data_IF_660414520065
#
_entry.id   IF_660414520065
#
_cell.length_a   1.000
_cell.length_b   1.000
_cell.length_c   1.000
_cell.angle_alpha   90.00
_cell.angle_beta   90.00
_cell.angle_gamma   90.00
#
_symmetry.space_group_name_H-M   'P 1'
#
loop_
_entity.id
_entity.type
_entity.pdbx_description
1 polymer ?
#
# COMPACT_ATOMS: atom_id res chain seq x y z
N UNK A 1 16.82 -0.53 9.90
CA UNK A 1 15.86 -0.44 10.97
C UNK A 1 16.68 0.81 12.41
N UNK A 2 17.65 -0.05 12.59
CA UNK A 2 17.91 0.79 14.15
C UNK A 2 18.46 2.40 14.27
N UNK A 3 18.86 2.64 13.14
CA UNK A 3 19.47 4.10 12.39
C UNK A 3 18.16 4.67 12.50
N UNK A 4 17.24 4.30 11.50
CA UNK A 4 16.12 5.15 11.05
C UNK A 4 15.46 5.41 12.44
N UNK A 5 15.31 4.51 13.67
CA UNK A 5 14.36 4.27 15.24
C UNK A 5 15.14 5.57 15.43
N UNK A 6 16.60 5.54 15.50
CA UNK A 6 17.21 6.32 16.58
C UNK A 6 17.10 7.47 16.26
N UNK A 7 17.33 7.81 15.00
CA UNK A 7 16.95 9.44 14.25
C UNK A 7 16.13 9.96 14.76
N UNK A 8 14.26 9.44 14.47
CA UNK A 8 13.43 9.68 14.44
C UNK A 8 13.08 10.09 16.36
N UNK A 9 13.58 8.82 16.93
CA UNK A 9 13.52 9.31 18.89
C UNK A 9 13.94 10.33 19.33
N UNK A 10 15.18 10.99 18.47
CA UNK A 10 15.97 11.96 18.88
C UNK A 10 15.17 13.26 18.26
N UNK A 11 14.44 13.34 17.41
CA UNK A 11 13.55 14.43 16.67
C UNK A 11 12.43 14.81 16.94
N UNK A 12 11.34 13.48 17.97
CA UNK A 12 10.14 13.45 18.04
C UNK A 12 9.48 14.61 19.07
N UNK A 13 8.60 15.43 18.76
CA UNK A 13 8.00 15.75 19.56
C UNK A 13 6.96 15.99 21.03
N UNK A 14 7.22 14.35 21.20
CA UNK A 14 6.76 13.81 22.15
C UNK A 14 7.63 13.70 23.73
N UNK A 15 7.22 14.11 24.67
CA UNK A 15 8.30 13.75 25.76
C UNK A 15 8.64 11.94 25.92
N UNK A 16 9.45 11.81 27.30
CA UNK A 16 9.92 10.75 26.94
C UNK A 16 8.91 9.81 28.13
N UNK A 17 7.70 10.36 28.67
CA UNK A 17 6.52 10.12 28.98
C UNK A 17 5.44 9.91 28.63
N UNK A 18 5.32 10.63 27.69
CA UNK A 18 4.24 10.30 26.33
C UNK A 18 4.71 9.52 25.44
N UNK A 19 6.08 9.22 24.99
CA UNK A 19 6.45 7.78 24.42
C UNK A 19 6.23 6.50 25.02
N UNK A 20 6.89 6.65 26.23
CA UNK A 20 6.14 5.67 27.23
C UNK A 20 4.95 4.77 27.59
N UNK A 21 3.82 5.83 27.40
CA UNK A 21 3.01 5.76 27.22
C UNK A 21 1.92 4.66 26.25
N UNK A 22 2.80 5.03 25.04
CA UNK A 22 2.57 4.67 23.80
C UNK A 22 2.81 3.07 23.61
N UNK A 23 3.95 2.64 24.17
CA UNK A 23 4.52 1.58 24.20
C UNK A 23 4.29 0.15 25.46
N UNK A 24 4.02 0.93 26.63
CA UNK A 24 4.14 0.18 27.78
C UNK A 24 2.97 0.98 28.51
N UNK A 25 1.62 0.12 28.67
CA UNK A 25 0.59 0.14 29.51
C UNK A 25 0.98 0.77 31.12
N UNK A 26 -0.04 1.72 31.07
CA UNK A 26 0.63 2.58 32.51
C UNK A 26 1.82 3.38 32.88
N UNK A 27 2.44 3.25 31.46
CA UNK A 27 3.18 4.28 31.68
C UNK A 27 3.33 5.49 31.49
N UNK A 28 3.44 6.49 32.04
CA UNK A 28 3.30 8.07 31.79
C UNK A 28 2.12 8.58 31.78
N UNK A 29 1.71 9.62 31.05
CA UNK A 29 0.28 10.69 31.02
C UNK A 29 0.26 9.81 29.33
N UNK A 30 -0.60 9.13 29.00
CA UNK A 30 -1.13 8.67 27.57
C UNK A 30 -1.59 9.83 26.87
N UNK A 31 -0.81 10.57 26.17
CA UNK A 31 -0.84 11.44 25.01
C UNK A 31 -0.75 10.31 23.70
N UNK A 32 -1.66 10.48 23.31
CA UNK A 32 -2.12 9.17 22.49
C UNK A 32 -1.55 9.65 20.95
N UNK A 33 -0.23 9.92 20.18
CA UNK A 33 0.12 10.35 19.19
C UNK A 33 -0.70 10.05 18.00
N UNK A 34 -1.02 8.93 17.91
CA UNK A 34 -2.25 8.25 16.75
C UNK A 34 -3.16 9.17 17.04
N UNK A 35 -3.64 9.92 17.89
CA UNK A 35 -5.12 10.67 17.81
C UNK A 35 -4.58 12.34 17.55
N UNK A 36 -3.46 12.62 17.59
CA UNK A 36 -3.36 14.44 17.26
C UNK A 36 -4.10 14.71 16.27
N UNK A 37 -4.62 15.55 16.62
CA UNK A 37 -5.54 16.02 15.37
C UNK A 37 -4.41 17.60 15.00
N UNK A 38 -4.91 17.60 13.35
CA UNK A 38 -4.79 18.99 12.52
C UNK A 38 -5.42 18.99 11.69
N UNK A 39 -6.05 20.30 11.62
CA UNK A 39 -6.59 20.68 10.19
C UNK A 39 -6.45 21.54 8.66
N UNK A 40 -6.87 21.20 7.46
CA UNK A 40 -6.90 21.56 6.28
C UNK A 40 -7.72 22.97 6.10
N UNK A 41 -7.48 23.90 4.90
CA UNK A 41 -8.51 24.58 5.16
C UNK A 41 -8.94 24.24 3.81
N UNK A 42 -10.70 23.63 3.80
CA UNK A 42 -11.21 22.95 3.30
C UNK A 42 -11.85 23.89 1.99
N UNK A 43 -12.05 24.48 0.92
CA UNK A 43 -13.00 25.27 0.30
C UNK A 43 -14.62 25.05 0.24
N UNK A 44 -14.81 26.20 0.60
CA UNK A 44 -16.62 26.07 1.09
C UNK A 44 -16.69 26.26 -0.65
N UNK A 45 -18.85 26.70 -0.25
CA UNK A 45 -18.82 25.91 -1.29
C UNK A 45 -19.23 24.18 -2.14
N UNK A 46 -19.74 23.72 -0.94
CA UNK A 46 -20.12 22.41 -1.40
C UNK A 46 -21.52 22.71 -2.63
N UNK A 47 -21.27 21.89 -3.60
CA UNK A 47 -22.38 22.00 -4.44
C UNK A 47 -23.95 20.81 -3.39
N UNK A 48 -24.90 21.22 -4.00
CA UNK A 48 -25.98 20.24 -3.55
C UNK A 48 -25.82 19.14 -3.75
N UNK A 49 -26.03 17.59 -2.64
CA UNK A 49 -26.22 17.01 -3.34
C UNK A 49 -27.46 16.38 -4.26
N UNK A 50 -26.76 15.65 -5.34
CA UNK A 50 -27.72 15.11 -6.58
C UNK A 50 -28.06 13.97 -6.13
N UNK A 51 -29.22 13.02 -6.08
CA UNK A 51 -29.08 11.57 -6.51
C UNK A 51 -28.24 10.94 -7.81
N UNK A 52 -27.82 10.18 -7.44
CA UNK A 52 -27.66 9.38 -8.63
C UNK A 52 -28.29 9.09 -9.52
N UNK A 53 -27.97 9.00 -10.60
CA UNK A 53 -28.88 9.02 -11.81
C UNK A 53 -29.64 7.44 -11.77
N UNK A 54 -31.03 7.54 -12.07
CA UNK A 54 -31.05 6.22 -12.77
C UNK A 54 -30.95 5.84 -13.99
N UNK A 55 -30.55 4.54 -14.33
CA UNK A 55 -29.54 3.88 -15.20
C UNK A 55 -30.89 3.81 -16.14
N UNK A 56 -31.71 3.99 -17.07
CA UNK A 56 -33.03 3.88 -17.70
C UNK A 56 -33.15 2.79 -19.07
N UNK A 57 -31.73 2.77 -19.25
CA UNK A 57 -31.12 1.87 -20.46
C UNK A 57 -29.84 1.43 -20.70
N UNK A 58 -29.33 -0.17 -20.62
CA UNK A 58 -28.16 0.02 -20.75
C UNK A 58 -26.81 1.08 -21.49
N UNK A 59 -26.39 1.64 -20.68
CA UNK A 59 -24.87 2.22 -21.44
C UNK A 59 -23.75 1.71 -21.41
N UNK A 60 -22.44 2.22 -22.21
CA UNK A 60 -21.97 1.45 -22.20
C UNK A 60 -21.02 1.34 -20.72
N UNK A 61 -20.42 0.31 -20.69
CA UNK A 61 -19.40 0.03 -19.22
C UNK A 61 -18.76 0.22 -19.44
N UNK A 62 -17.62 0.44 -18.43
CA UNK A 62 -15.97 -0.18 -18.38
C UNK A 62 -16.00 -1.20 -17.53
N UNK A 63 -14.97 -2.36 -17.80
CA UNK A 63 -14.96 -3.35 -17.43
C UNK A 63 -13.12 -2.84 -16.72
N UNK A 64 -12.63 -3.03 -15.35
CA UNK A 64 -12.07 -2.91 -14.97
C UNK A 64 -11.39 -3.78 -13.67
N UNK A 65 -9.96 -4.54 -13.59
CA UNK A 65 -9.71 -5.30 -13.00
C UNK A 65 -8.78 -4.52 -11.60
N UNK A 66 -9.17 -5.37 -10.42
CA UNK A 66 -8.92 -4.29 -9.64
C UNK A 66 -8.05 -5.75 -8.86
N UNK A 67 -6.62 -5.39 -8.53
CA UNK A 67 -5.92 -6.38 -7.70
C UNK A 67 -5.28 -5.40 -6.65
N UNK A 68 -5.22 -6.01 -5.62
CA UNK A 68 -4.43 -5.58 -4.36
C UNK A 68 -3.71 -6.99 -3.63
N UNK A 69 -2.58 -6.31 -2.77
CA UNK A 69 -1.91 -7.00 -1.79
C UNK A 69 -1.43 -8.53 -2.00
N UNK A 70 -0.61 -8.23 -3.21
CA UNK A 70 0.04 -9.47 -3.89
C UNK A 70 0.83 -10.26 -2.91
N UNK A 71 1.64 -9.54 -3.00
CA UNK A 71 2.54 -10.39 -1.93
C UNK A 71 3.48 -11.42 -2.44
N UNK A 72 4.05 -11.02 -3.29
CA UNK A 72 4.89 -12.28 -3.74
C UNK A 72 5.79 -12.93 -3.60
N UNK A 73 6.08 -14.01 -2.81
CA UNK A 73 7.29 -14.61 -2.03
C UNK A 73 8.20 -15.62 -3.21
N UNK A 74 9.23 -14.47 -3.77
CA UNK A 74 9.73 -15.34 -3.78
C UNK A 74 11.34 -16.40 -3.94
N UNK A 75 11.33 -16.29 -2.53
CA UNK A 75 11.83 -17.59 -2.05
C UNK A 75 10.99 -18.61 -1.28
N UNK A 76 9.55 -18.68 -1.53
CA UNK A 76 8.91 -19.70 -1.66
C UNK A 76 9.41 -21.46 -2.31
N UNK A 77 9.18 -21.78 -1.03
CA UNK A 77 10.19 -23.45 -1.69
C UNK A 77 8.91 -24.95 -1.55
N UNK A 78 8.67 -25.40 -2.38
CA UNK A 78 8.06 -26.27 -2.64
C UNK A 78 8.22 -27.51 -1.23
N UNK A 79 7.73 -27.83 -0.56
CA UNK A 79 7.68 -28.89 0.24
C UNK A 79 8.37 -28.99 1.64
N UNK A 80 8.99 -27.49 1.70
CA UNK A 80 9.02 -26.25 2.96
C UNK A 80 7.78 -26.87 3.84
N UNK A 81 8.15 -26.49 5.13
CA UNK A 81 7.29 -26.48 6.34
C UNK A 81 6.09 -24.82 5.98
N UNK A 82 4.61 -25.19 5.92
CA UNK A 82 3.78 -24.23 5.65
C UNK A 82 3.25 -23.85 7.21
N UNK A 83 3.22 -24.85 8.15
CA UNK A 83 3.08 -24.21 9.54
C UNK A 83 3.97 -24.09 10.61
N UNK A 84 5.22 -23.48 10.20
CA UNK A 84 5.83 -22.76 10.88
C UNK A 84 5.93 -22.29 12.30
N UNK A 85 4.88 -21.48 12.45
CA UNK A 85 4.83 -20.85 13.69
C UNK A 85 3.92 -21.58 14.34
N UNK A 86 4.22 -22.74 14.55
CA UNK A 86 3.99 -23.71 15.91
C UNK A 86 4.97 -23.77 17.11
N UNK A 87 4.86 -23.18 17.90
CA UNK A 87 5.07 -23.27 19.66
C UNK A 87 6.04 -24.47 19.63
N UNK A 88 7.48 -24.81 19.49
CA UNK A 88 7.81 -25.85 20.17
C UNK A 88 7.72 -26.02 21.53
N UNK A 89 8.01 -27.02 21.73
CA UNK A 89 8.04 -27.38 23.69
C UNK A 89 8.37 -26.38 24.64
N UNK A 90 9.07 -25.13 24.26
CA UNK A 90 10.13 -24.22 24.94
C UNK A 90 9.11 -23.07 24.74
N UNK A 91 7.86 -22.88 23.63
CA UNK A 91 7.21 -21.24 23.94
C UNK A 91 7.89 -20.97 22.88
N UNK A 92 8.99 -21.45 22.21
CA UNK A 92 8.99 -20.29 21.05
C UNK A 92 8.23 -20.34 19.37
N UNK A 93 8.49 -19.55 18.97
CA UNK A 93 7.79 -19.76 18.04
C UNK A 93 9.19 -19.49 17.01
N UNK A 94 9.17 -19.92 15.94
CA UNK A 94 9.93 -20.20 15.35
C UNK A 94 10.05 -19.00 13.82
N UNK A 95 9.07 -18.94 13.18
CA UNK A 95 9.02 -17.97 12.08
C UNK A 95 8.02 -17.10 11.92
N UNK A 96 8.50 -15.87 11.73
CA UNK A 96 6.80 -14.90 11.22
C UNK A 96 6.30 -15.60 9.66
N UNK A 97 6.84 -15.98 8.73
CA UNK A 97 6.58 -16.12 7.06
C UNK A 97 6.87 -17.95 7.22
N UNK A 98 6.09 -18.43 6.39
CA UNK A 98 7.16 -19.99 6.50
C UNK A 98 6.90 -19.96 5.04
N UNK A 99 6.63 -21.67 4.33
CA UNK A 99 6.95 -21.82 3.25
C UNK A 99 8.40 -21.69 2.69
N UNK A 100 9.32 -21.81 3.43
CA UNK A 100 10.71 -21.11 2.59
C UNK A 100 11.91 -22.16 3.54
N UNK A 101 13.11 -22.41 3.05
CA UNK A 101 13.88 -22.95 3.69
C UNK A 101 14.71 -22.52 4.52
N UNK A 102 14.57 -22.53 5.43
CA UNK A 102 15.43 -21.68 6.63
C UNK A 102 16.64 -23.12 7.10
N UNK A 103 17.93 -22.51 7.45
CA UNK A 103 18.79 -23.63 7.65
C UNK A 103 18.82 -24.35 8.49
N UNK A 104 18.30 -23.44 10.01
CA UNK A 104 18.21 -24.32 10.91
C UNK A 104 16.64 -25.56 10.85
N UNK A 105 16.01 -25.71 9.85
CA UNK A 105 15.31 -26.56 10.35
C UNK A 105 15.51 -27.43 9.18
N UNK A 106 16.34 -27.27 7.67
CA UNK A 106 17.13 -28.25 7.18
C UNK A 106 18.28 -29.40 8.23
N UNK A 107 19.24 -28.85 9.06
CA UNK A 107 19.43 -28.92 9.81
C UNK A 107 18.88 -30.19 10.68
N UNK A 108 17.95 -29.65 12.09
CA UNK A 108 17.46 -29.91 12.78
C UNK A 108 16.44 -31.79 11.93
N UNK A 109 15.58 -31.18 10.39
CA UNK A 109 15.40 -32.49 9.89
C UNK A 109 15.90 -33.40 9.72
N UNK A 110 17.33 -32.88 9.19
CA UNK A 110 18.31 -33.98 8.87
C UNK A 110 18.97 -35.11 10.33
N UNK A 111 19.15 -34.45 11.39
CA UNK A 111 19.51 -34.47 12.68
C UNK A 111 18.60 -35.08 13.06
N UNK A 112 17.48 -35.11 13.07
CA UNK A 112 15.79 -35.64 14.13
C UNK A 112 15.83 -36.13 12.98
N UNK A 113 15.67 -36.56 11.83
CA UNK A 113 14.52 -37.50 10.81
C UNK A 113 13.65 -36.98 11.05
N UNK A 114 13.04 -35.73 11.61
CA UNK A 114 11.76 -34.86 11.56
C UNK A 114 11.02 -34.71 9.62
N UNK A 115 9.80 -35.34 9.99
CA UNK A 115 9.23 -35.32 8.38
C UNK A 115 8.42 -33.91 8.57
N UNK A 116 8.78 -33.25 7.89
CA UNK A 116 7.70 -31.60 7.32
C UNK A 116 6.00 -32.29 7.40
N UNK A 117 5.50 -31.37 8.86
CA UNK A 117 4.22 -32.07 8.59
C UNK A 117 3.31 -31.59 7.56
N UNK A 118 3.69 -30.19 7.37
CA UNK A 118 2.30 -29.84 6.23
C UNK A 118 3.34 -28.73 5.46
N UNK A 119 3.55 -29.81 4.37
CA UNK A 119 4.37 -29.55 3.54
C UNK A 119 3.68 -28.27 2.16
N UNK A 120 4.76 -27.28 2.14
CA UNK A 120 3.96 -26.30 1.21
C UNK A 120 3.52 -26.72 -0.23
N UNK A 121 2.97 -26.41 -0.99
CA UNK A 121 2.14 -27.08 -1.68
C UNK A 121 3.20 -26.74 -2.95
N UNK A 122 2.84 -26.44 -4.51
CA UNK A 122 3.49 -26.26 -5.60
C UNK A 122 2.56 -24.67 -6.14
N UNK A 123 1.43 -24.26 -5.91
CA UNK A 123 0.53 -23.28 -5.94
C UNK A 123 0.05 -22.23 -4.52
N UNK A 124 0.86 -21.95 -3.79
CA UNK A 124 0.68 -21.75 -2.33
C UNK A 124 0.44 -22.71 -1.24
N UNK A 125 -0.23 -22.41 -0.04
CA UNK A 125 -0.23 -23.25 1.03
C UNK A 125 -1.43 -22.66 1.24
N UNK A 126 -2.59 -23.24 1.92
CA UNK A 126 -3.80 -23.20 2.76
C UNK A 126 -3.48 -22.46 3.83
N UNK A 127 -2.73 -22.25 4.80
CA UNK A 127 -2.41 -21.83 5.68
C UNK A 127 -1.96 -20.21 5.46
N UNK A 128 -2.61 -19.64 6.34
CA UNK A 128 -2.23 -18.12 6.10
C UNK A 128 -0.83 -17.68 6.46
N UNK A 129 0.52 -18.33 6.86
CA UNK A 129 1.65 -18.11 7.11
C UNK A 129 2.64 -17.77 6.17
N UNK A 130 2.00 -17.91 4.56
CA UNK A 130 2.89 -18.44 3.47
C UNK A 130 2.41 -17.11 2.65
N UNK A 131 3.56 -16.49 2.09
CA UNK A 131 3.07 -15.73 0.82
C UNK A 131 2.76 -16.35 -0.20
N UNK A 132 2.36 -15.48 -1.44
CA UNK A 132 1.92 -15.94 -2.82
C UNK A 132 3.46 -16.26 -3.20
N UNK A 133 3.65 -17.90 -3.90
CA UNK A 133 4.67 -18.07 -4.69
C UNK A 133 4.46 -17.26 -6.27
N UNK A 134 6.12 -16.46 -6.58
CA UNK A 134 6.03 -16.13 -7.93
C UNK A 134 4.88 -16.80 -9.26
N UNK A 135 5.48 -18.34 -9.04
CA UNK A 135 4.44 -19.02 -10.51
C UNK A 135 2.92 -19.11 -10.42
N UNK A 136 2.73 -18.77 -9.10
CA UNK A 136 0.81 -18.90 -8.84
C UNK A 136 0.74 -16.89 -9.16
N UNK A 137 0.99 -16.28 -9.14
CA UNK A 137 0.97 -14.74 -9.59
C UNK A 137 0.98 -15.10 -10.43
N UNK A 138 1.82 -15.20 -11.83
CA UNK A 138 2.70 -15.62 -13.02
C UNK A 138 1.08 -16.47 -13.89
N UNK A 139 1.24 -17.68 -13.12
CA UNK A 139 -0.59 -18.39 -13.77
C UNK A 139 -1.83 -17.40 -13.48
N UNK A 140 -2.11 -16.72 -12.35
CA UNK A 140 -3.15 -15.77 -12.56
C UNK A 140 -3.11 -14.93 -13.31
N UNK A 141 -2.12 -14.21 -13.98
CA UNK A 141 -1.85 -12.72 -14.82
C UNK A 141 -2.10 -13.69 -15.98
N UNK A 142 -1.58 -14.82 -16.48
CA UNK A 142 -1.96 -15.38 -17.30
C UNK A 142 -3.41 -16.04 -17.75
N UNK A 143 -4.22 -16.25 -16.87
CA UNK A 143 -5.49 -16.69 -16.57
C UNK A 143 -6.15 -15.75 -17.10
N UNK A 144 -6.05 -14.56 -16.56
CA UNK A 144 -6.85 -13.65 -15.92
C UNK A 144 -7.20 -12.82 -17.72
N UNK A 145 -5.68 -12.54 -17.94
CA UNK A 145 -5.46 -12.06 -19.67
C UNK A 145 -6.57 -12.81 -20.99
N UNK A 146 -6.29 -14.43 -20.80
CA UNK A 146 -7.13 -15.53 -21.27
C UNK A 146 -8.47 -15.31 -21.22
N UNK A 147 -8.93 -14.90 -20.24
CA UNK A 147 -10.37 -14.57 -19.80
C UNK A 147 -10.88 -13.67 -20.12
N UNK A 148 -10.39 -12.50 -19.47
CA UNK A 148 -10.96 -10.94 -19.24
C UNK A 148 -10.14 -10.36 -20.33
N UNK A 149 -10.76 -10.76 -21.64
CA UNK A 149 -9.57 -10.34 -23.38
C UNK A 149 -10.24 -8.48 -23.62
N UNK A 150 -11.67 -7.67 -22.53
CA UNK A 150 -12.23 -6.72 -22.71
C UNK A 150 -12.20 -5.75 -21.83
N UNK A 151 -10.84 -5.99 -20.85
CA UNK A 151 -10.55 -4.74 -19.82
C UNK A 151 -9.93 -3.63 -20.47
N UNK A 152 -11.21 -2.82 -19.63
CA UNK A 152 -10.75 -1.02 -20.30
C UNK A 152 -8.94 -0.28 -19.35
N UNK A 153 -8.75 -0.92 -18.30
CA UNK A 153 -7.90 -0.70 -17.58
C UNK A 153 -7.62 -1.15 -16.29
N UNK A 154 -6.51 -1.77 -15.57
CA UNK A 154 -6.29 -2.49 -14.29
C UNK A 154 -5.70 -1.26 -13.47
N UNK A 155 -6.56 -1.80 -12.07
CA UNK A 155 -6.25 -1.23 -10.84
C UNK A 155 -5.19 -1.89 -10.04
N UNK A 156 -4.35 -1.23 -9.54
CA UNK A 156 -3.14 -2.30 -8.12
C UNK A 156 -3.02 -1.31 -7.02
N UNK A 157 -3.76 -2.15 -6.00
CA UNK A 157 -3.52 -0.92 -4.98
C UNK A 157 -2.63 -1.17 -4.04
N UNK A 158 -1.54 -1.90 -4.38
CA UNK A 158 -0.20 -2.18 -3.78
C UNK A 158 0.14 -3.31 -2.95
N UNK A 159 1.81 -3.21 -2.43
CA UNK A 159 2.00 -4.23 -1.46
C UNK A 159 2.30 -5.76 -2.55
N UNK A 160 3.21 -5.20 -3.20
CA UNK A 160 3.84 -6.59 -4.11
C UNK A 160 4.62 -7.64 -3.09
N UNK A 161 5.49 -6.76 -2.16
CA UNK A 161 6.74 -7.69 -1.55
C UNK A 161 5.93 -8.42 -0.31
N UNK A 162 6.60 -9.19 -0.12
CA UNK A 162 6.17 -10.50 1.18
C UNK A 162 6.20 -9.65 2.31
N UNK A 163 6.13 -10.68 3.34
CA UNK A 163 6.11 -10.45 4.30
C UNK A 163 7.71 -10.40 5.09
N UNK A 164 8.86 -10.98 4.61
CA UNK A 164 10.41 -10.98 5.28
C UNK A 164 10.62 -9.43 5.73
N UNK A 165 9.83 -8.96 6.61
CA UNK A 165 10.55 -7.75 7.10
C UNK A 165 12.05 -8.03 7.37
N UNK A 166 12.47 -8.81 7.76
CA UNK A 166 13.99 -8.89 8.67
C UNK A 166 14.50 -9.52 7.18
N UNK A 167 14.50 -9.26 5.90
CA UNK A 167 14.98 -9.70 4.96
C UNK A 167 15.39 -8.35 4.03
N UNK A 168 14.12 -7.55 4.06
CA UNK A 168 13.41 -6.32 3.26
C UNK A 168 15.64 -5.50 2.79
N UNK A 169 16.01 -5.12 1.65
CA UNK A 169 16.69 -4.02 1.10
C UNK A 169 15.88 -3.80 -0.27
N UNK A 170 16.41 -2.85 -0.12
CA UNK A 170 15.54 -1.71 -1.28
C UNK A 170 16.02 -2.69 -2.94
N UNK A 171 17.38 -3.32 -2.65
CA UNK A 171 17.65 -3.63 -4.05
C UNK A 171 16.50 -4.74 -3.94
N UNK A 172 16.31 -5.56 -3.34
CA UNK A 172 15.57 -6.78 -3.52
C UNK A 172 14.07 -6.37 -3.33
N UNK A 173 13.40 -5.25 -2.78
CA UNK A 173 12.35 -4.55 -3.41
C UNK A 173 11.78 -3.79 -5.07
N UNK A 174 13.19 -3.56 -5.25
CA UNK A 174 13.51 -3.02 -6.56
C UNK A 174 12.98 -3.68 -7.95
N UNK A 175 14.07 -5.05 -7.48
CA UNK A 175 14.23 -6.36 -8.62
C UNK A 175 12.35 -7.04 -8.19
N UNK A 176 11.75 -6.91 -7.28
CA UNK A 176 10.49 -7.52 -6.67
C UNK A 176 9.40 -6.81 -7.64
N UNK A 177 9.51 -5.41 -7.28
CA UNK A 177 8.51 -4.26 -8.46
C UNK A 177 8.41 -4.38 -9.81
N UNK A 178 10.09 -4.48 -10.45
CA UNK A 178 10.39 -4.60 -11.48
C UNK A 178 9.85 -6.57 -12.14
N UNK A 179 10.02 -7.43 -11.53
CA UNK A 179 9.57 -8.53 -12.02
C UNK A 179 8.25 -8.62 -12.12
N UNK A 180 7.33 -7.96 -11.13
CA UNK A 180 5.96 -8.32 -11.02
C UNK A 180 5.54 -7.41 -12.14
N UNK A 181 6.21 -6.42 -12.54
CA UNK A 181 5.83 -5.35 -13.60
C UNK A 181 5.72 -5.72 -14.96
N UNK A 182 7.28 -7.33 -14.86
CA UNK A 182 6.99 -7.58 -16.22
C UNK A 182 6.28 -8.21 -16.77
N UNK A 183 5.73 -9.07 -15.44
CA UNK A 183 4.31 -10.21 -15.95
C UNK A 183 3.10 -9.37 -16.28
N UNK A 184 3.12 -8.22 -15.88
CA UNK A 184 2.27 -7.25 -16.41
C UNK A 184 2.31 -6.76 -17.55
N UNK A 185 3.33 -6.45 -18.17
CA UNK A 185 3.75 -6.01 -19.22
C UNK A 185 3.16 -6.91 -20.06
N UNK A 186 4.18 -8.22 -19.89
CA UNK A 186 3.85 -9.82 -20.69
C UNK A 186 2.24 -10.00 -20.76
N UNK A 187 1.51 -10.02 -20.11
CA UNK A 187 -0.02 -10.51 -20.21
C UNK A 187 -0.62 -9.87 -20.57
N UNK A 188 -0.79 -8.22 -20.44
CA UNK A 188 -1.31 -7.42 -20.65
C UNK A 188 -0.63 -5.85 -21.42
N UNK A 189 0.04 -6.36 -22.36
CA UNK A 189 0.94 -5.47 -23.30
C UNK A 189 -0.04 -4.35 -24.02
N UNK A 190 -1.24 -4.32 -23.92
CA UNK A 190 -2.28 -3.12 -24.41
C UNK A 190 -2.90 -2.09 -23.56
N UNK A 191 -2.92 -3.06 -22.61
CA UNK A 191 -3.76 -2.68 -21.26
C UNK A 191 -3.61 -1.43 -20.12
N UNK A 192 -3.69 -0.47 -20.09
CA UNK A 192 -3.40 0.75 -19.30
C UNK A 192 -3.99 -0.03 -17.45
N UNK A 193 -2.47 0.38 -16.99
CA UNK A 193 -2.45 -0.21 -15.45
C UNK A 193 -2.39 1.32 -14.66
N UNK A 194 -3.10 1.06 -13.35
CA UNK A 194 -2.83 2.23 -12.35
C UNK A 194 -2.61 1.84 -10.91
N UNK A 195 -1.46 2.39 -10.72
CA UNK A 195 -1.18 1.68 -9.25
C UNK A 195 -1.28 2.61 -8.43
N UNK A 196 -1.36 2.38 -7.18
CA UNK A 196 -0.76 2.80 -5.94
C UNK A 196 0.18 2.33 -5.39
N UNK A 197 1.34 2.96 -4.30
CA UNK A 197 2.37 2.42 -3.77
C UNK A 197 1.21 1.82 -2.31
N UNK A 198 1.84 0.60 -2.06
CA UNK A 198 2.04 0.23 -0.44
C UNK A 198 2.62 0.60 0.62
N UNK A 199 2.44 0.09 1.97
CA UNK A 199 3.64 0.21 2.71
C UNK A 199 4.43 -0.88 2.77
N UNK A 200 4.46 -1.96 2.30
CA UNK A 200 5.10 -3.09 2.06
C UNK A 200 6.18 -2.62 0.78
N UNK A 201 6.14 -1.83 0.18
CA UNK A 201 7.42 -1.31 -0.91
C UNK A 201 7.97 -0.38 -0.58
N UNK A 202 8.13 -0.17 1.09
CA UNK A 202 9.04 0.77 1.79
C UNK A 202 10.00 0.18 2.67
N UNK A 203 11.64 0.31 2.44
CA UNK A 203 12.34 -0.65 3.19
C UNK A 203 13.11 1.00 4.01
N UNK A 204 12.80 0.74 5.51
CA UNK A 204 12.08 -0.59 6.27
C UNK A 204 10.44 -0.08 5.66
N UNK A 205 10.13 -1.32 6.13
CA UNK A 205 8.16 -1.90 6.01
C UNK A 205 7.23 -0.01 6.82
N UNK A 206 6.59 0.43 5.59
CA UNK A 206 6.05 1.96 6.43
C UNK A 206 6.93 3.17 6.72
N UNK A 207 8.04 2.96 5.96
CA UNK A 207 9.34 4.21 6.30
C UNK A 207 9.20 5.06 5.05
N UNK A 208 8.53 6.00 4.79
CA UNK A 208 8.57 6.79 3.82
C UNK A 208 8.67 8.02 4.39
N UNK A 209 9.96 8.67 4.69
CA UNK A 209 10.36 10.47 5.10
C UNK A 209 9.56 11.41 4.23
N UNK A 210 8.66 12.50 4.79
CA UNK A 210 8.29 13.78 3.36
C UNK A 210 9.68 14.12 3.29
N UNK A 211 9.69 15.21 2.06
CA UNK A 211 11.02 16.19 1.75
C UNK A 211 11.05 17.17 3.04
N UNK A 212 10.00 17.44 3.54
CA UNK A 212 10.66 18.73 4.67
C UNK A 212 11.37 18.04 6.21
N UNK A 213 11.72 16.24 6.08
CA UNK A 213 12.15 16.00 7.05
C UNK A 213 13.91 16.27 6.79
N UNK A 214 14.69 16.24 8.30
CA UNK A 214 16.06 16.69 8.31
C UNK A 214 16.94 15.13 7.56
N UNK A 215 17.79 15.18 6.71
CA UNK A 215 18.56 14.28 5.94
C UNK A 215 17.44 13.71 4.90
N UNK A 216 16.42 14.08 4.26
CA UNK A 216 15.95 13.88 3.13
C UNK A 216 16.45 13.15 1.76
N UNK A 217 18.00 13.67 1.56
CA UNK A 217 18.26 13.27 0.77
C UNK A 217 19.06 11.54 0.94
N UNK A 218 19.46 11.29 1.92
CA UNK A 218 19.94 10.03 2.23
C UNK A 218 18.67 9.33 2.94
N UNK A 219 17.50 9.69 3.66
CA UNK A 219 16.19 8.63 4.12
C UNK A 219 15.30 8.72 3.22
N UNK A 220 15.09 9.43 2.54
CA UNK A 220 13.72 9.61 1.35
C UNK A 220 13.69 8.51 0.38
N UNK A 221 12.32 8.10 0.40
CA UNK A 221 12.00 7.62 -0.55
C UNK A 221 12.00 7.61 -2.27
N UNK A 222 13.07 8.35 -2.23
CA UNK A 222 13.55 8.97 -3.58
C UNK A 222 13.99 7.66 -4.69
N UNK A 223 14.54 6.40 -4.19
CA UNK A 223 14.96 5.39 -4.49
C UNK A 223 13.84 4.61 -4.80
N UNK A 224 12.69 4.37 -4.47
CA UNK A 224 11.00 3.70 -4.05
C UNK A 224 10.72 4.56 -5.48
N UNK A 225 10.52 5.93 -5.27
CA UNK A 225 9.82 6.78 -6.09
C UNK A 225 10.79 6.84 -7.94
N UNK A 226 11.29 6.74 -7.92
CA UNK A 226 12.19 6.46 -8.97
C UNK A 226 11.75 5.26 -9.90
N UNK A 227 11.68 4.00 -8.91
CA UNK A 227 11.42 2.35 -9.97
C UNK A 227 9.76 2.60 -10.05
N UNK A 228 9.22 3.16 -9.31
CA UNK A 228 7.95 3.29 -9.15
C UNK A 228 7.46 4.29 -10.85
N UNK A 229 8.32 5.41 -10.55
CA UNK A 229 8.25 6.28 -12.08
C UNK A 229 8.88 5.31 -13.78
N UNK A 230 9.97 4.62 -13.06
CA UNK A 230 10.50 3.85 -13.97
C UNK A 230 9.33 2.95 -14.79
N UNK A 231 8.63 2.25 -13.80
CA UNK A 231 8.08 1.00 -14.02
C UNK A 231 6.82 1.25 -14.45
N UNK A 232 6.32 2.89 -14.11
CA UNK A 232 4.28 2.71 -14.65
C UNK A 232 4.77 3.42 -15.47
N UNK A 233 5.98 4.61 -15.91
CA UNK A 233 5.79 5.35 -16.98
C UNK A 233 4.89 5.45 -18.56
N UNK A 234 5.27 4.06 -19.02
CA UNK A 234 4.68 2.75 -19.61
C UNK A 234 2.92 3.04 -19.79
N UNK A 235 2.41 3.61 -18.56
CA UNK A 235 1.28 3.66 -18.65
C UNK A 235 0.57 5.25 -17.94
N UNK A 236 1.47 5.72 -17.60
CA UNK A 236 1.02 7.19 -16.83
C UNK A 236 1.48 8.08 -17.89
N UNK A 237 0.92 9.50 -17.76
CA UNK A 237 1.98 10.50 -18.65
C UNK A 237 3.07 10.80 -17.50
N UNK A 238 3.75 12.01 -19.16
CA UNK A 238 5.05 12.09 -18.15
C UNK A 238 5.15 13.46 -16.90
N UNK A 239 3.74 13.95 -17.23
CA UNK A 239 3.13 14.67 -16.01
C UNK A 239 2.79 13.82 -14.51
N UNK A 240 2.65 12.81 -14.59
CA UNK A 240 2.04 11.85 -13.81
C UNK A 240 3.06 11.20 -12.96
N UNK A 241 4.28 10.63 -13.80
CA UNK A 241 5.99 10.48 -13.36
C UNK A 241 6.42 11.39 -12.58
N UNK A 242 6.39 12.83 -12.63
CA UNK A 242 6.61 13.85 -11.87
C UNK A 242 6.31 13.65 -10.95
N UNK A 243 4.60 13.58 -10.62
CA UNK A 243 3.67 13.36 -9.02
C UNK A 243 4.38 12.06 -8.40
N UNK A 244 4.28 10.75 -9.32
CA UNK A 244 5.13 9.84 -8.78
C UNK A 244 6.91 9.91 -7.93
N UNK A 245 7.62 10.96 -8.89
CA UNK A 245 8.95 11.09 -8.34
C UNK A 245 9.00 11.87 -7.33
N UNK A 246 7.78 12.58 -7.02
CA UNK A 246 7.89 13.64 -5.63
C UNK A 246 7.12 13.00 -4.58
N UNK A 247 6.19 12.60 -4.73
CA UNK A 247 5.08 11.80 -3.35
C UNK A 247 4.63 10.59 -3.85
N UNK A 248 4.85 9.51 -4.96
CA UNK A 248 4.06 8.32 -5.45
C UNK A 248 2.43 8.83 -5.13
N UNK A 249 2.14 10.32 -5.49
CA UNK A 249 1.17 10.50 -5.94
C UNK A 249 0.57 10.90 -7.73
N UNK A 250 -0.28 10.64 -8.36
CA UNK A 250 -0.74 11.31 -9.32
C UNK A 250 -1.93 11.38 -10.43
N UNK A 251 -2.27 11.57 -11.63
CA UNK A 251 -3.58 11.57 -11.93
C UNK A 251 -3.54 11.11 -13.18
N UNK A 252 -4.36 10.66 -13.26
CA UNK A 252 -4.83 10.19 -14.92
C UNK A 252 -6.33 10.04 -15.48
N UNK A 253 -6.51 9.97 -16.44
CA UNK A 253 -7.75 9.80 -17.18
C UNK A 253 -8.04 8.96 -18.31
N UNK A 254 -8.63 7.96 -17.31
CA UNK A 254 -8.55 6.48 -17.99
C UNK A 254 -10.07 6.35 -19.26
N UNK A 255 -11.21 7.38 -18.82
CA UNK A 255 -11.86 7.82 -19.79
C UNK A 255 -12.16 9.33 -20.15
N UNK A 256 -13.63 9.71 -21.08
CA UNK A 256 -14.03 10.66 -21.00
C UNK A 256 -15.04 11.28 -19.90
N UNK A 257 -14.45 12.38 -18.94
CA UNK A 257 -14.97 12.74 -17.94
C UNK A 257 -15.35 11.74 -16.26
N UNK A 258 -13.81 10.66 -16.48
CA UNK A 258 -13.39 10.21 -15.79
C UNK A 258 -11.75 10.69 -14.98
N UNK A 259 -11.71 11.09 -13.88
CA UNK A 259 -10.57 11.36 -13.84
C UNK A 259 -10.00 10.20 -12.98
N UNK A 260 -8.71 9.43 -12.46
CA UNK A 260 -8.25 8.39 -11.59
C UNK A 260 -7.25 9.66 -10.83
N UNK A 261 -7.05 9.25 -9.47
CA UNK A 261 -6.14 10.15 -8.72
C UNK A 261 -5.76 9.11 -7.46
N UNK A 262 -4.14 8.45 -7.81
CA UNK A 262 -3.37 7.97 -7.10
C UNK A 262 -2.96 8.55 -5.87
N UNK A 263 -2.90 8.05 -4.58
CA UNK A 263 -2.87 9.17 -3.75
C UNK A 263 -1.76 8.10 -2.75
N UNK A 264 -0.77 8.56 -2.17
CA UNK A 264 0.18 7.71 -1.33
C UNK A 264 -0.70 7.68 0.22
N UNK A 265 -1.64 6.69 0.44
CA UNK A 265 -1.70 6.78 1.99
C UNK A 265 -0.34 5.91 3.17
N UNK A 266 0.68 5.48 2.59
CA UNK A 266 1.54 4.99 3.33
C UNK A 266 2.32 6.69 4.35
N UNK A 267 1.73 7.85 3.56
CA UNK A 267 1.79 9.21 4.53
C UNK A 267 0.69 8.81 5.64
N UNK A 268 -0.31 7.99 5.76
CA UNK A 268 -0.80 7.63 7.09
C UNK A 268 -0.90 7.20 8.41
N UNK A 269 -0.12 6.17 7.51
CA UNK A 269 0.02 4.86 8.40
C UNK A 269 0.98 5.41 9.78
N UNK A 270 0.31 4.93 10.90
CA UNK A 270 0.95 4.69 12.00
C UNK A 270 2.26 3.79 12.33
N UNK A 271 2.60 3.39 11.08
CA UNK A 271 3.87 2.87 11.57
C UNK A 271 4.91 3.10 10.66
N UNK A 272 4.48 4.37 10.00
CA UNK A 272 5.40 5.46 9.52
C UNK A 272 6.25 6.11 10.52
N UNK A 273 7.15 5.89 11.18
CA UNK A 273 8.00 6.55 12.24
C UNK A 273 8.05 8.14 11.62
N UNK A 274 8.50 8.24 11.08
CA UNK A 274 8.84 9.68 10.42
C UNK A 274 7.45 10.85 10.73
N UNK A 275 6.47 10.22 10.46
CA UNK A 275 5.39 10.74 10.59
C UNK A 275 5.27 11.31 12.45
N UNK A 276 5.92 11.01 13.33
CA UNK A 276 6.08 10.87 14.71
C UNK A 276 6.56 12.38 15.01
N UNK A 277 7.71 12.88 13.89
CA UNK A 277 8.24 14.02 14.12
C UNK A 277 7.51 15.66 13.62
N UNK A 278 6.52 15.06 12.25
CA UNK A 278 5.30 16.04 11.67
C UNK A 278 4.48 15.23 10.75
N UNK A 279 3.07 15.01 11.53
CA UNK A 279 2.15 14.93 11.03
C UNK A 279 1.18 15.20 9.99
N UNK A 280 1.71 16.68 9.99
CA UNK A 280 0.43 17.56 9.21
C UNK A 280 0.92 17.39 7.76
N UNK A 281 0.08 17.27 6.46
CA UNK A 281 -0.07 17.00 5.45
C UNK A 281 1.08 16.37 4.89
N UNK A 282 1.97 15.51 4.84
CA UNK A 282 3.21 14.89 4.40
C UNK A 282 3.26 15.46 2.63
N UNK A 283 3.82 15.94 2.51
CA UNK A 283 4.63 16.48 0.66
C UNK A 283 3.21 17.36 0.44
N UNK A 284 2.57 17.55 1.15
CA UNK A 284 1.25 18.61 0.23
C UNK A 284 0.23 17.44 0.01
N UNK A 285 0.39 16.60 -0.20
CA UNK A 285 -0.52 15.26 -0.18
C UNK A 285 -2.40 15.65 -0.18
N UNK A 286 -1.96 15.95 0.59
CA UNK A 286 -3.82 16.08 1.01
C UNK A 286 -4.34 17.74 0.43
N UNK A 287 -3.37 18.71 0.54
CA UNK A 287 -3.67 19.82 -0.05
C UNK A 287 -3.94 19.60 -1.76
N UNK A 288 -2.95 18.64 -2.08
CA UNK A 288 -2.82 18.72 -3.40
C UNK A 288 -4.11 18.05 -4.20
N UNK A 289 -4.25 16.67 -3.32
CA UNK A 289 -6.03 16.06 -3.29
C UNK A 289 -6.68 17.15 -3.80
N UNK A 290 -7.18 18.34 -2.95
CA UNK A 290 -8.12 19.09 -2.95
C UNK A 290 -8.24 19.83 -4.37
N UNK A 291 -6.79 20.38 -4.68
CA UNK A 291 -6.66 21.33 -5.95
C UNK A 291 -7.08 20.21 -7.29
N UNK A 292 -6.57 18.65 -7.02
CA UNK A 292 -7.49 18.09 -8.05
C UNK A 292 -8.83 17.52 -8.11
N UNK A 293 -10.10 17.80 -6.94
CA UNK A 293 -10.91 17.79 -6.72
C UNK A 293 -11.35 18.91 -7.14
N UNK A 294 -11.05 20.07 -7.13
CA UNK A 294 -11.66 21.10 -7.38
C UNK A 294 -11.58 21.57 -9.10
N UNK A 295 -10.51 21.09 -9.61
CA UNK A 295 -10.24 21.05 -10.94
C UNK A 295 -11.64 20.02 -11.75
N UNK A 296 -11.40 18.57 -10.89
CA UNK A 296 -12.45 17.90 -11.47
C UNK A 296 -13.76 18.82 -11.08
N UNK A 297 -14.04 18.89 -10.04
CA UNK A 297 -14.88 19.77 -9.88
C UNK A 297 -16.16 20.97 -10.98
N UNK A 298 -15.04 21.79 -10.96
CA UNK A 298 -15.03 22.72 -12.27
C UNK A 298 -15.23 22.31 -13.88
N UNK A 299 -14.87 21.24 -14.01
CA UNK A 299 -14.68 20.23 -15.25
C UNK A 299 -16.22 19.29 -15.25
N UNK A 300 -16.39 18.98 -14.25
CA UNK A 300 -17.93 18.04 -14.18
C UNK A 300 -17.20 16.69 -14.45
N UNK A 301 -16.14 16.46 -14.18
CA UNK A 301 -15.53 14.96 -14.03
C UNK A 301 -16.05 14.70 -12.81
N UNK A 302 -16.06 12.96 -12.75
CA UNK A 302 -16.14 12.15 -11.88
C UNK A 302 -14.61 11.84 -11.21
N UNK A 303 -14.49 11.75 -10.32
CA UNK A 303 -13.15 10.61 -9.79
C UNK A 303 -13.04 9.34 -8.88
N UNK A 304 -12.48 9.12 -9.74
CA UNK A 304 -11.77 7.65 -8.46
C UNK A 304 -10.46 7.56 -8.16
N UNK A 305 -10.67 7.43 -6.43
CA UNK A 305 -9.40 7.56 -5.79
C UNK A 305 -8.70 5.79 -5.53
N UNK A 306 -7.51 5.93 -5.94
CA UNK A 306 -6.60 4.56 -5.77
C UNK A 306 -5.94 4.96 -4.84
N UNK A 307 -6.09 3.73 -3.47
CA UNK A 307 -5.11 4.29 -2.55
C UNK A 307 -4.01 2.50 -2.23
N UNK A 308 -3.89 2.63 -1.01
CA UNK A 308 -3.40 1.22 -0.33
C UNK A 308 -4.06 1.32 0.88
N UNK A 309 -3.66 1.97 2.21
CA UNK A 309 -4.39 2.05 3.56
C UNK A 309 -5.59 2.79 3.07
N UNK A 310 -6.69 2.47 3.48
CA UNK A 310 -7.78 2.94 3.70
C UNK A 310 -7.98 3.68 5.03
N UNK A 311 -8.23 4.85 4.90
CA UNK A 311 -8.75 6.17 5.88
C UNK A 311 -9.09 5.60 7.18
N UNK A 312 -10.36 4.92 7.07
CA UNK A 312 -11.02 4.56 7.88
C UNK A 312 -10.32 3.17 8.80
N UNK A 313 -9.51 2.87 8.72
CA UNK A 313 -8.85 1.69 9.35
C UNK A 313 -7.85 2.38 10.55
N UNK A 314 -7.58 1.52 11.37
CA UNK A 314 -7.28 1.94 12.72
C UNK A 314 -5.50 1.92 12.53
N UNK A 315 -4.86 1.77 11.57
CA UNK A 315 -3.73 1.54 11.02
C UNK A 315 -3.31 2.98 10.29
N UNK A 316 -4.57 4.19 10.39
CA UNK A 316 -4.45 5.17 9.36
C UNK A 316 -4.28 6.53 11.35
N UNK A 317 -3.63 7.27 10.55
CA UNK A 317 -3.48 8.01 11.96
C UNK A 317 -4.85 9.05 11.78
N UNK A 318 -4.94 9.44 12.75
CA UNK A 318 -6.64 10.29 13.11
C UNK A 318 -6.34 11.38 12.81
N UNK A 319 -5.78 12.46 12.65
CA UNK A 319 -5.34 13.62 11.79
C UNK A 319 -5.50 13.67 10.60
N UNK A 320 -4.74 13.09 9.69
CA UNK A 320 -4.88 12.38 8.29
C UNK A 320 -6.18 12.45 7.90
N UNK A 321 -6.83 10.78 8.32
CA UNK A 321 -7.72 10.34 8.44
C UNK A 321 -9.39 11.35 8.23
N UNK A 322 -9.74 12.07 9.64
CA UNK A 322 -9.88 13.44 9.71
C UNK A 322 -10.11 14.30 8.73
N UNK A 323 -8.74 14.86 8.23
CA UNK A 323 -8.89 15.89 7.14
C UNK A 323 -8.73 14.77 5.76
N UNK A 324 -9.12 13.71 5.63
CA UNK A 324 -9.66 12.91 4.85
C UNK A 324 -11.05 12.60 4.24
N UNK A 325 -11.54 12.57 5.39
CA UNK A 325 -13.16 12.61 5.64
C UNK A 325 -13.88 13.39 5.29
N UNK A 326 -13.36 14.42 5.66
CA UNK A 326 -13.63 16.12 5.74
C UNK A 326 -13.95 16.45 3.47
N UNK A 327 -12.49 15.76 3.42
CA UNK A 327 -12.20 16.46 2.03
C UNK A 327 -13.16 15.35 1.07
N UNK A 328 -13.58 13.84 1.40
CA UNK A 328 -14.32 13.09 0.75
C UNK A 328 -15.75 13.60 1.10
N UNK A 329 -16.02 14.00 2.11
CA UNK A 329 -17.41 14.89 2.55
C UNK A 329 -18.04 15.79 1.68
N UNK A 330 -16.88 16.90 1.39
CA UNK A 330 -16.78 18.15 0.78
C UNK A 330 -17.01 17.67 -0.76
N UNK A 331 -16.18 16.65 -1.29
CA UNK A 331 -16.53 16.34 -2.54
C UNK A 331 -17.55 15.27 -2.99
N UNK A 332 -18.27 14.92 -2.51
CA UNK A 332 -19.11 13.54 -2.58
C UNK A 332 -19.89 13.64 -3.70
N UNK A 333 -20.13 15.05 -4.42
CA UNK A 333 -20.44 14.88 -5.60
C UNK A 333 -19.45 14.50 -6.68
N UNK A 334 -18.03 14.48 -6.55
CA UNK A 334 -17.15 14.30 -7.53
C UNK A 334 -16.51 13.15 -7.28
N UNK A 335 -16.51 12.99 -6.18
CA UNK A 335 -15.90 11.42 -6.02
C UNK A 335 -16.97 10.23 -6.38
N UNK A 336 -16.47 9.49 -7.20
CA UNK A 336 -17.47 8.50 -7.47
C UNK A 336 -17.48 7.02 -7.08
N UNK A 337 -15.58 6.76 -7.01
CA UNK A 337 -15.64 5.43 -5.95
C UNK A 337 -14.29 5.48 -5.67
N UNK A 338 -13.75 4.96 -4.48
CA UNK A 338 -12.56 4.74 -3.90
C UNK A 338 -12.30 3.15 -3.82
N UNK A 339 -10.85 2.69 -3.93
CA UNK A 339 -10.25 1.28 -4.28
C UNK A 339 -9.15 1.21 -3.55
N UNK A 340 -8.88 0.62 -2.46
CA UNK A 340 -8.06 0.14 -1.33
C UNK A 340 -7.41 -1.37 -1.45
N UNK A 341 -6.08 -1.29 -0.44
CA UNK A 341 -5.95 -2.60 -0.03
C UNK A 341 -5.93 -2.80 1.27
N UNK A 342 -4.22 -3.10 1.88
CA UNK A 342 -4.04 -3.66 3.11
C UNK A 342 -5.03 -4.82 3.89
N UNK A 343 -6.33 -4.70 4.28
CA UNK A 343 -6.72 -5.48 4.99
C UNK A 343 -6.90 -6.71 4.83
N UNK A 344 -6.58 -7.29 3.44
CA UNK A 344 -6.69 -8.22 2.77
C UNK A 344 -8.08 -9.52 2.89
N UNK A 345 -8.64 -8.50 2.79
CA UNK A 345 -10.18 -9.01 2.64
C UNK A 345 -11.08 -8.18 1.79
N UNK A 346 -12.23 -8.82 1.16
CA UNK A 346 -13.15 -8.81 0.06
C UNK A 346 -14.33 -7.82 1.22
N UNK A 347 -14.33 -6.60 1.35
CA UNK A 347 -14.97 -5.89 1.85
C UNK A 347 -15.48 -4.34 1.56
N UNK A 348 -16.44 -3.56 1.54
CA UNK A 348 -16.90 -2.41 1.18
C UNK A 348 -17.10 -1.71 2.26
N UNK A 349 -16.69 -0.27 2.68
CA UNK A 349 -16.71 0.29 3.66
C UNK A 349 -17.60 1.97 3.42
N UNK A 350 -18.61 1.90 4.16
CA UNK A 350 -19.82 3.13 3.37
C UNK A 350 -19.43 4.84 5.00
#
# INVERSE_FOLDING_TARGET
FQNELYFVLERVIFTPEELCGIFVDDCGTPVNPLKVLWNLTIPGGKPAVKPWPTVKSPKKTQRVLHLSDIHVDRDYTIGSEADCKMQNDNGKGTYALCCRNYPSEMVEARRTGAVVKSPAGKWGAVLENCDLPYRTYEAAMKHISETHKDLNYIVITGDFEAHDLWDYSKEKTEANIANVTEVLVRYFPNTPIYESVGNHEAVPMDAMAPHNMDEYDTRGPTWLYNILADTWSRWITPESVKGVQYRASYVERPAPGLKLISINTVYCSAFNFYLYINQTDPDGTLTWLISELLDSESRGEKVHIISHVPAGDDYCLKGWAHNFFDIVNRFENTIAAQFYGHTHQDHFQV
#
